data_IF_789615857605
#
_entry.id   IF_789615857605
#
_cell.length_a   1.000
_cell.length_b   1.000
_cell.length_c   1.000
_cell.angle_alpha   90.00
_cell.angle_beta   90.00
_cell.angle_gamma   90.00
#
_symmetry.space_group_name_H-M   'P 1'
#
loop_
_entity.id
_entity.type
_entity.pdbx_description
1 polymer ?
#
# COMPACT_ATOMS: atom_id res chain seq x y z
N UNK A 1 70.71 -25.95 -14.19
CA UNK A 1 69.17 -25.22 -13.78
C UNK A 1 69.31 -25.87 -12.25
N UNK A 2 69.97 -25.33 -11.63
CA UNK A 2 69.80 -26.17 -9.54
C UNK A 2 68.27 -25.35 -9.57
N UNK A 3 68.00 -26.44 -8.57
CA UNK A 3 66.60 -26.74 -7.67
C UNK A 3 67.42 -25.45 -6.39
N UNK A 4 66.40 -24.42 -6.26
CA UNK A 4 66.67 -24.03 -4.85
C UNK A 4 66.38 -25.07 -3.36
N UNK A 5 67.06 -24.70 -2.76
CA UNK A 5 67.55 -25.50 -1.13
C UNK A 5 65.96 -25.01 0.01
N UNK A 6 65.61 -25.87 0.07
CA UNK A 6 64.82 -25.93 1.56
C UNK A 6 65.42 -26.11 2.33
N UNK A 7 65.80 -24.55 3.04
CA UNK A 7 66.21 -24.68 4.17
C UNK A 7 66.60 -23.01 4.47
N UNK A 8 65.39 -22.56 5.98
CA UNK A 8 65.42 -21.54 6.21
C UNK A 8 63.46 -20.89 6.37
N UNK A 9 63.11 -21.51 7.27
CA UNK A 9 62.10 -20.59 8.34
C UNK A 9 61.81 -21.21 9.32
N UNK A 10 62.26 -21.57 10.42
CA UNK A 10 61.95 -22.06 12.30
C UNK A 10 62.59 -20.62 12.75
N UNK A 11 61.89 -19.60 12.38
CA UNK A 11 61.95 -18.31 13.16
C UNK A 11 60.72 -18.46 14.04
N UNK A 12 60.95 -18.86 15.22
CA UNK A 12 60.63 -18.85 16.81
C UNK A 12 59.45 -17.89 16.32
N UNK A 13 58.03 -18.24 16.53
CA UNK A 13 56.87 -18.04 17.30
C UNK A 13 56.70 -18.24 18.95
N UNK A 14 57.57 -17.10 19.59
CA UNK A 14 57.45 -16.72 20.94
C UNK A 14 56.44 -16.42 21.30
N UNK A 15 55.41 -17.29 21.84
CA UNK A 15 54.14 -17.47 22.55
C UNK A 15 54.41 -16.40 23.51
N UNK A 16 53.78 -15.05 23.70
CA UNK A 16 54.14 -14.64 24.49
C UNK A 16 53.15 -14.66 25.84
N UNK A 17 53.28 -15.05 27.08
CA UNK A 17 52.56 -15.86 27.75
C UNK A 17 51.73 -14.46 28.44
N UNK A 18 50.83 -14.33 28.25
CA UNK A 18 49.37 -13.45 28.63
C UNK A 18 49.82 -13.21 30.18
N UNK A 19 49.93 -11.88 30.99
CA UNK A 19 50.40 -11.22 32.18
C UNK A 19 49.14 -12.03 33.10
N UNK A 20 49.16 -12.23 34.24
CA UNK A 20 48.11 -12.68 34.94
C UNK A 20 47.76 -11.22 35.32
N UNK A 21 45.73 -11.65 34.94
CA UNK A 21 44.42 -10.41 34.81
C UNK A 21 44.57 -10.31 36.25
N UNK A 22 44.55 -9.09 36.90
CA UNK A 22 44.45 -8.17 38.27
C UNK A 22 42.85 -9.20 39.03
N UNK A 23 43.48 -9.51 39.76
CA UNK A 23 42.28 -10.11 40.44
C UNK A 23 40.92 -9.07 40.62
N UNK A 24 40.32 -9.79 40.13
CA UNK A 24 38.59 -8.76 40.00
C UNK A 24 38.22 -9.42 41.44
N UNK A 25 38.64 -8.00 42.11
CA UNK A 25 37.98 -7.80 43.49
C UNK A 25 36.19 -8.55 43.38
N UNK A 26 35.97 -9.27 44.03
CA UNK A 26 34.72 -9.57 44.06
C UNK A 26 33.85 -8.23 45.24
N UNK A 27 33.17 -7.76 43.69
CA UNK A 27 32.14 -6.73 44.60
C UNK A 27 31.24 -7.34 45.39
N UNK A 28 30.88 -7.61 46.48
CA UNK A 28 29.73 -7.82 47.16
C UNK A 28 28.37 -7.10 47.02
N UNK A 29 27.83 -7.68 46.86
CA UNK A 29 26.55 -7.03 46.68
C UNK A 29 26.04 -5.86 47.56
N UNK A 30 25.69 -4.94 47.26
CA UNK A 30 25.54 -3.55 47.99
C UNK A 30 24.77 -4.14 49.60
N UNK A 31 24.84 -3.97 50.80
CA UNK A 31 24.13 -4.85 52.12
C UNK A 31 22.91 -4.31 52.08
N UNK A 32 22.66 -3.30 51.50
CA UNK A 32 21.14 -2.54 51.25
C UNK A 32 20.12 -3.45 50.67
N UNK A 33 20.68 -4.27 48.91
CA UNK A 33 20.24 -5.43 48.49
C UNK A 33 19.90 -6.43 49.36
N UNK A 34 20.77 -7.21 50.07
CA UNK A 34 20.61 -8.44 51.24
C UNK A 34 19.49 -7.97 52.32
N UNK A 35 19.61 -6.73 52.82
CA UNK A 35 18.40 -6.33 53.30
C UNK A 35 16.88 -6.14 53.09
N UNK A 36 16.76 -5.76 51.44
CA UNK A 36 15.61 -5.70 50.74
C UNK A 36 15.10 -7.21 50.48
N UNK A 37 15.98 -8.37 50.64
CA UNK A 37 15.85 -9.52 49.79
C UNK A 37 15.51 -10.19 51.32
N UNK A 38 15.60 -9.88 52.47
CA UNK A 38 15.03 -10.63 53.80
C UNK A 38 13.69 -10.48 54.87
N UNK A 39 13.52 -9.43 54.26
CA UNK A 39 12.13 -8.89 55.11
C UNK A 39 10.98 -8.81 53.93
N UNK A 40 10.03 -9.38 54.59
CA UNK A 40 8.45 -9.68 54.35
C UNK A 40 7.98 -8.29 53.73
N UNK A 41 8.27 -6.77 54.13
CA UNK A 41 8.20 -5.94 53.66
C UNK A 41 9.06 -5.69 52.33
N UNK A 42 10.53 -5.98 52.35
CA UNK A 42 11.08 -5.90 50.87
C UNK A 42 10.26 -6.35 49.70
N UNK A 43 9.86 -7.81 50.03
CA UNK A 43 9.22 -8.55 48.96
C UNK A 43 8.41 -7.97 48.88
N UNK A 44 6.94 -8.02 49.59
CA UNK A 44 6.03 -6.96 49.07
C UNK A 44 6.42 -6.10 48.34
N UNK A 45 6.98 -5.21 48.71
CA UNK A 45 7.30 -3.72 47.97
C UNK A 45 7.84 -4.00 46.46
N UNK A 46 8.58 -4.84 46.05
CA UNK A 46 8.98 -5.57 44.79
C UNK A 46 7.79 -5.86 43.91
N UNK A 47 6.95 -6.66 44.81
CA UNK A 47 6.14 -7.03 43.68
C UNK A 47 5.42 -6.39 43.41
N UNK A 48 4.53 -5.01 44.39
CA UNK A 48 3.89 -4.08 44.05
C UNK A 48 4.49 -2.79 42.79
N UNK A 49 5.83 -2.87 43.02
CA UNK A 49 6.37 -2.22 41.88
C UNK A 49 6.41 -2.76 40.55
N UNK A 50 6.96 -3.90 40.56
CA UNK A 50 6.81 -4.73 39.34
C UNK A 50 5.03 -4.98 38.90
N UNK A 51 4.35 -5.29 39.75
CA UNK A 51 2.35 -5.39 39.30
C UNK A 51 2.54 -3.60 38.56
N UNK A 52 2.71 -2.92 39.61
CA UNK A 52 2.23 -1.37 38.98
C UNK A 52 3.18 -0.82 37.65
N UNK A 53 4.09 -1.39 37.49
CA UNK A 53 5.12 -1.56 36.08
C UNK A 53 4.45 -2.05 34.89
N UNK A 54 4.02 -3.33 35.31
CA UNK A 54 3.21 -4.46 34.24
C UNK A 54 1.88 -3.50 33.75
N UNK A 55 1.66 -2.72 35.22
CA UNK A 55 -0.28 -2.25 35.00
C UNK A 55 0.09 -1.02 33.83
N UNK A 56 1.37 -0.38 34.32
CA UNK A 56 1.53 1.27 33.64
C UNK A 56 1.42 0.45 32.08
N UNK A 57 2.37 0.05 32.16
CA UNK A 57 2.92 -1.03 30.49
C UNK A 57 2.04 -1.33 29.58
N UNK A 58 0.50 -2.37 30.28
CA UNK A 58 -0.71 -2.70 29.96
C UNK A 58 -1.06 -1.79 29.60
N UNK A 59 -1.37 -0.65 30.49
CA UNK A 59 -2.24 0.70 30.55
C UNK A 59 -1.85 1.38 29.03
N UNK A 60 -0.20 1.66 28.90
CA UNK A 60 0.41 2.07 27.64
C UNK A 60 0.11 1.51 26.23
N UNK A 61 0.26 -0.05 26.24
CA UNK A 61 0.15 -0.91 24.86
C UNK A 61 -1.97 -1.04 24.66
N UNK A 62 -2.61 -0.83 25.82
CA UNK A 62 -4.01 -0.88 25.59
C UNK A 62 -4.74 0.87 25.87
N UNK A 63 -4.54 1.75 25.61
CA UNK A 63 -4.33 3.05 25.49
C UNK A 63 -5.38 3.32 24.53
N UNK A 64 -6.77 3.47 25.00
CA UNK A 64 -7.74 3.97 23.69
C UNK A 64 -7.74 4.69 22.59
N UNK A 65 -6.96 5.57 22.53
CA UNK A 65 -6.51 6.94 22.12
C UNK A 65 -5.70 6.39 20.56
N UNK A 66 -5.25 5.35 19.86
CA UNK A 66 -4.53 4.71 19.20
C UNK A 66 -5.95 4.03 17.98
N UNK A 67 -6.53 2.86 19.10
CA UNK A 67 -7.68 2.52 18.77
C UNK A 67 -8.67 3.46 18.00
N UNK A 68 -9.03 4.71 17.87
CA UNK A 68 -10.17 5.65 17.80
C UNK A 68 -9.38 6.39 16.14
N UNK A 69 -7.98 6.50 16.44
CA UNK A 69 -7.09 6.65 15.60
C UNK A 69 -7.33 5.64 14.45
N UNK A 70 -6.55 4.03 14.61
CA UNK A 70 -7.24 3.23 13.96
C UNK A 70 -8.56 2.64 13.00
N UNK A 71 -9.28 3.57 13.95
CA UNK A 71 -10.72 3.42 13.98
C UNK A 71 -11.19 4.79 12.85
N UNK A 72 -10.78 5.43 13.02
CA UNK A 72 -10.92 7.11 12.14
C UNK A 72 -10.22 6.98 10.43
N UNK A 73 -8.85 6.33 11.20
CA UNK A 73 -8.70 5.80 9.14
C UNK A 73 -9.42 5.00 8.98
N UNK A 74 -9.99 3.78 9.76
CA UNK A 74 -10.44 2.22 9.04
C UNK A 74 -12.43 3.36 8.63
N UNK A 75 -13.11 3.97 8.70
CA UNK A 75 -14.06 4.70 8.55
C UNK A 75 -14.23 5.61 7.58
N UNK A 76 -12.50 6.10 7.37
CA UNK A 76 -12.06 6.68 5.95
C UNK A 76 -11.89 5.98 4.70
N UNK A 77 -11.80 4.58 5.13
CA UNK A 77 -11.88 3.64 4.19
C UNK A 77 -13.05 4.07 2.85
N UNK A 78 -12.83 4.29 1.65
CA UNK A 78 -13.67 4.45 0.40
C UNK A 78 -14.77 3.68 0.72
N UNK A 79 -15.98 4.39 1.50
CA UNK A 79 -17.19 3.93 0.90
C UNK A 79 -17.77 3.82 -0.51
N UNK A 80 -17.46 2.36 -0.87
CA UNK A 80 -17.79 2.39 -2.46
C UNK A 80 -19.21 1.73 -2.29
N UNK A 81 -20.07 1.94 -3.25
CA UNK A 81 -21.66 1.43 -3.46
C UNK A 81 -21.45 0.76 -4.26
N UNK A 82 -21.76 -0.26 -5.04
CA UNK A 82 -22.08 -0.61 -5.92
C UNK A 82 -23.56 -1.41 -6.38
N UNK A 83 -24.10 -0.55 -7.45
CA UNK A 83 -25.27 -1.48 -7.97
C UNK A 83 -25.65 -2.66 -8.22
N UNK A 84 -26.17 -3.67 -7.03
CA UNK A 84 -26.60 -5.06 -7.84
C UNK A 84 -26.60 -5.55 -9.16
N UNK A 85 -25.03 -6.01 -9.04
CA UNK A 85 -24.18 -6.84 -9.82
C UNK A 85 -24.36 -8.29 -10.30
N UNK A 86 -25.31 -8.59 -11.04
CA UNK A 86 -25.01 -10.29 -11.29
C UNK A 86 -23.77 -10.73 -12.20
N UNK A 87 -23.59 -10.21 -12.82
CA UNK A 87 -22.30 -10.00 -13.78
C UNK A 87 -21.85 -9.33 -14.42
N UNK A 88 -20.49 -9.65 -15.01
CA UNK A 88 -19.73 -8.79 -15.88
C UNK A 88 -20.38 -8.00 -16.85
N UNK A 89 -19.72 -6.64 -16.64
CA UNK A 89 -20.75 -6.09 -18.44
C UNK A 89 -20.24 -6.60 -19.49
N UNK A 90 -21.11 -6.99 -20.58
CA UNK A 90 -20.64 -7.18 -21.72
C UNK A 90 -20.51 -6.13 -22.79
N UNK A 91 -19.70 -5.73 -23.99
CA UNK A 91 -19.77 -4.79 -24.79
C UNK A 91 -21.57 -4.36 -25.38
N UNK A 92 -21.98 -2.86 -25.05
CA UNK A 92 -23.33 -3.10 -25.05
C UNK A 92 -24.23 -3.20 -24.16
N UNK A 93 -23.83 -3.84 -23.21
CA UNK A 93 -24.61 -3.74 -21.74
C UNK A 93 -24.02 -2.18 -20.91
N UNK A 94 -25.36 -1.74 -20.29
CA UNK A 94 -25.06 -1.08 -19.60
C UNK A 94 -23.96 -1.17 -18.09
N UNK A 95 -23.16 -0.48 -18.15
CA UNK A 95 -22.08 -0.04 -17.20
C UNK A 95 -22.74 -0.53 -15.86
N UNK A 96 -22.33 -1.19 -14.90
CA UNK A 96 -22.45 -0.51 -13.65
C UNK A 96 -22.26 0.13 -13.06
N UNK A 97 -23.26 1.25 -12.14
CA UNK A 97 -22.95 2.37 -11.54
C UNK A 97 -22.17 1.96 -10.47
N UNK A 98 -21.55 3.06 -9.82
CA UNK A 98 -21.10 3.02 -8.58
C UNK A 98 -20.80 4.33 -7.93
N UNK A 99 -20.32 4.40 -6.57
CA UNK A 99 -20.27 5.74 -6.49
C UNK A 99 -18.81 5.82 -5.48
N UNK A 100 -18.19 6.46 -5.19
CA UNK A 100 -16.88 6.72 -4.42
C UNK A 100 -16.43 7.68 -3.92
N UNK A 101 -15.46 7.50 -3.45
CA UNK A 101 -14.67 8.36 -3.02
C UNK A 101 -13.00 8.67 -3.95
N UNK A 102 -12.33 9.72 -4.29
CA UNK A 102 -11.18 9.64 -5.22
C UNK A 102 -9.87 9.68 -3.95
N UNK A 103 -8.71 9.81 -4.07
CA UNK A 103 -7.59 9.85 -3.38
C UNK A 103 -7.58 11.35 -2.56
N UNK A 104 -8.37 12.14 -3.30
CA UNK A 104 -8.32 13.95 -2.55
C UNK A 104 -9.62 13.89 -2.49
N UNK A 105 -10.53 12.72 -1.45
CA UNK A 105 -11.73 13.34 -0.96
C UNK A 105 -13.05 14.19 -1.53
N UNK A 106 -12.82 13.66 -2.92
CA UNK A 106 -14.11 13.98 -4.06
C UNK A 106 -14.85 12.79 -4.13
N UNK A 107 -16.15 12.87 -4.04
CA UNK A 107 -17.03 12.18 -4.62
C UNK A 107 -16.83 11.94 -5.82
N UNK A 108 -16.72 10.28 -6.11
CA UNK A 108 -16.90 9.96 -8.08
C UNK A 108 -17.92 9.31 -7.88
N UNK A 109 -19.14 9.86 -9.18
CA UNK A 109 -20.34 8.76 -9.41
C UNK A 109 -20.18 8.47 -10.95
N UNK A 110 -20.44 7.04 -11.08
CA UNK A 110 -20.50 6.97 -12.78
C UNK A 110 -21.85 7.58 -13.22
N UNK A 111 -22.75 7.67 -12.48
CA UNK A 111 -24.13 8.26 -12.46
C UNK A 111 -23.68 9.91 -13.04
N UNK A 112 -22.78 10.17 -12.26
CA UNK A 112 -22.94 11.75 -12.61
C UNK A 112 -22.01 12.30 -13.36
N UNK A 113 -21.21 10.89 -14.14
CA UNK A 113 -19.94 11.25 -15.21
C UNK A 113 -20.84 11.16 -16.33
N UNK A 114 -22.32 10.71 -16.91
CA UNK A 114 -23.03 10.68 -17.74
C UNK A 114 -22.89 12.07 -18.89
N UNK A 115 -23.29 12.26 -20.06
CA UNK A 115 -23.71 13.43 -20.70
C UNK A 115 -22.46 13.17 -21.90
N UNK A 116 -21.40 12.72 -21.08
CA UNK A 116 -20.24 12.54 -22.12
C UNK A 116 -19.12 11.08 -22.00
N UNK A 117 -18.43 10.64 -22.60
CA UNK A 117 -17.84 9.20 -22.85
C UNK A 117 -17.08 9.37 -21.67
N UNK A 118 -16.78 8.22 -20.74
CA UNK A 118 -15.99 7.91 -19.74
C UNK A 118 -14.91 6.41 -20.00
N UNK A 119 -13.87 7.17 -19.52
CA UNK A 119 -12.44 6.10 -20.11
C UNK A 119 -12.21 5.42 -18.43
N UNK A 120 -12.86 4.57 -18.44
CA UNK A 120 -12.59 3.54 -16.82
C UNK A 120 -11.38 2.70 -16.58
N UNK A 121 -10.36 2.96 -16.15
CA UNK A 121 -9.23 2.42 -16.19
C UNK A 121 -9.12 1.60 -14.90
N UNK A 122 -8.53 -0.10 -15.12
CA UNK A 122 -9.11 -0.54 -13.76
C UNK A 122 -7.21 -0.94 -13.63
N UNK A 123 -6.12 -0.41 -12.59
CA UNK A 123 -4.92 -0.46 -12.68
C UNK A 123 -4.18 -1.05 -10.98
N UNK A 124 -3.16 -1.33 -10.54
CA UNK A 124 -2.14 -1.35 -9.91
C UNK A 124 -1.36 -0.76 -10.09
N UNK A 125 -0.90 -0.26 -8.66
CA UNK A 125 0.85 0.89 -8.02
C UNK A 125 1.75 -0.75 -8.71
N UNK A 126 1.45 -1.69 -7.79
CA UNK A 126 2.68 -3.08 -8.49
C UNK A 126 2.78 -3.86 -9.76
N UNK A 127 1.57 -3.09 -10.80
CA UNK A 127 1.49 -3.67 -12.07
C UNK A 127 2.75 -2.98 -12.88
N UNK A 128 3.71 -3.45 -13.49
CA UNK A 128 5.00 -3.18 -14.10
C UNK A 128 3.83 -2.55 -15.86
N UNK A 129 3.12 -3.52 -16.72
CA UNK A 129 2.69 -2.47 -17.58
C UNK A 129 2.05 -1.39 -17.30
N UNK A 130 0.91 -1.62 -16.11
CA UNK A 130 0.39 -0.02 -15.61
C UNK A 130 1.01 1.18 -15.75
N UNK A 131 2.12 0.65 -14.73
CA UNK A 131 3.53 2.32 -14.45
C UNK A 131 3.81 2.22 -16.06
N UNK A 132 4.31 1.28 -17.16
CA UNK A 132 4.71 1.88 -18.08
C UNK A 132 3.81 2.53 -18.84
N UNK A 133 2.34 2.44 -19.02
CA UNK A 133 1.04 2.62 -19.58
C UNK A 133 0.54 4.25 -19.09
N UNK A 134 1.07 4.66 -17.93
CA UNK A 134 0.46 5.67 -16.84
C UNK A 134 0.88 7.19 -17.92
N UNK A 135 1.94 7.14 -18.66
CA UNK A 135 2.87 8.18 -19.59
C UNK A 135 1.76 8.41 -20.69
N UNK A 136 0.96 7.47 -21.21
CA UNK A 136 0.37 7.25 -22.51
C UNK A 136 -0.60 8.13 -22.01
N UNK A 137 -1.41 7.30 -21.05
CA UNK A 137 -2.57 7.64 -20.28
C UNK A 137 -2.75 8.99 -20.12
N UNK A 138 -1.78 10.10 -19.59
CA UNK A 138 -1.82 11.14 -19.24
C UNK A 138 -1.70 12.25 -20.27
N UNK A 139 -1.06 11.44 -21.30
CA UNK A 139 -0.66 12.23 -22.63
C UNK A 139 -2.07 12.30 -23.37
N UNK A 140 -3.07 11.10 -23.51
CA UNK A 140 -3.90 11.04 -24.03
C UNK A 140 -4.71 11.61 -23.53
N UNK A 141 -5.15 11.95 -22.34
CA UNK A 141 -6.11 12.85 -21.87
C UNK A 141 -5.91 14.06 -21.73
N UNK A 142 -4.56 14.55 -21.65
CA UNK A 142 -4.03 16.21 -22.23
C UNK A 142 -4.38 16.39 -23.84
N UNK A 143 -4.75 15.50 -24.66
CA UNK A 143 -4.87 15.54 -26.02
C UNK A 143 -6.52 15.85 -25.97
N UNK A 144 -7.18 14.59 -25.28
CA UNK A 144 -8.47 14.89 -25.14
C UNK A 144 -9.49 16.16 -24.71
N UNK A 145 -8.70 16.49 -24.06
CA UNK A 145 -9.48 17.90 -22.91
C UNK A 145 -10.50 17.39 -22.83
N UNK A 146 -11.75 17.69 -22.42
CA UNK A 146 -13.03 17.79 -21.78
C UNK A 146 -13.76 17.05 -22.90
N UNK A 147 -13.54 16.60 -23.90
CA UNK A 147 -14.17 15.59 -24.75
C UNK A 147 -14.76 14.12 -24.26
N UNK A 148 -13.76 13.29 -23.02
CA UNK A 148 -13.78 12.84 -22.07
C UNK A 148 -13.67 12.62 -20.84
N UNK A 149 -14.41 11.70 -19.77
CA UNK A 149 -14.19 11.59 -18.56
C UNK A 149 -13.14 10.33 -18.09
N UNK A 150 -11.87 10.74 -17.42
CA UNK A 150 -11.30 9.38 -17.01
C UNK A 150 -11.35 8.67 -15.13
N UNK A 151 -11.87 7.72 -14.91
CA UNK A 151 -11.55 7.58 -13.87
C UNK A 151 -10.33 6.24 -13.46
N UNK A 152 -9.83 6.52 -13.10
CA UNK A 152 -8.83 5.77 -12.67
C UNK A 152 -8.53 4.41 -11.26
N UNK A 153 -9.36 2.96 -11.29
CA UNK A 153 -9.30 2.41 -10.02
C UNK A 153 -8.39 1.49 -9.85
N UNK A 154 -7.74 1.45 -8.83
CA UNK A 154 -6.69 0.59 -8.05
C UNK A 154 -7.14 -0.22 -7.66
N UNK A 155 -7.12 -1.62 -8.23
CA UNK A 155 -7.61 -2.67 -7.53
C UNK A 155 -7.11 -3.18 -6.24
N UNK A 156 -7.83 -3.77 -5.21
CA UNK A 156 -7.32 -4.33 -3.88
C UNK A 156 -6.28 -3.24 -3.12
N UNK A 157 -6.03 -2.11 -3.72
CA UNK A 157 -5.31 -1.38 -2.96
C UNK A 157 -5.64 -0.04 -2.10
N UNK A 158 -5.23 0.00 -0.98
CA UNK A 158 -5.48 1.42 -0.07
C UNK A 158 -5.14 2.81 -0.46
N UNK A 159 -6.32 3.74 0.11
CA UNK A 159 -5.97 5.49 -0.43
C UNK A 159 -4.73 5.73 -0.36
N UNK A 160 -3.91 5.01 1.06
CA UNK A 160 -2.83 5.24 1.31
C UNK A 160 -1.98 5.57 0.34
N UNK A 161 -1.28 3.57 -0.63
CA UNK A 161 -0.71 3.51 -1.43
C UNK A 161 -0.59 4.18 -2.63
N UNK A 162 -2.10 4.16 -2.98
CA UNK A 162 -2.45 4.88 -4.61
C UNK A 162 -1.85 6.34 -4.17
N UNK A 163 -2.47 7.21 -3.66
CA UNK A 163 -2.10 8.23 -2.91
C UNK A 163 -0.26 8.84 -3.03
N UNK A 164 0.28 8.01 -2.18
CA UNK A 164 1.82 8.01 -2.46
C UNK A 164 2.21 7.37 -3.62
N UNK A 165 1.56 6.30 -4.61
CA UNK A 165 2.11 6.46 -5.77
C UNK A 165 1.42 7.12 -6.70
N UNK A 166 0.53 8.49 -6.78
CA UNK A 166 -0.27 9.22 -7.62
C UNK A 166 0.76 10.41 -7.49
N UNK A 167 1.22 11.03 -6.17
CA UNK A 167 2.20 11.84 -6.12
C UNK A 167 3.19 11.71 -7.14
N UNK A 168 4.20 10.51 -6.74
CA UNK A 168 5.44 10.06 -7.56
C UNK A 168 5.23 10.11 -9.17
N UNK A 169 3.87 9.81 -9.35
CA UNK A 169 3.99 9.95 -10.93
C UNK A 169 3.03 11.22 -11.92
N UNK A 170 2.87 11.83 -10.98
CA UNK A 170 2.25 13.16 -11.25
C UNK A 170 0.65 13.23 -11.77
N UNK A 171 0.16 12.21 -11.60
CA UNK A 171 -1.38 12.44 -11.84
C UNK A 171 -2.24 13.45 -11.75
N UNK A 172 -3.46 13.78 -12.39
CA UNK A 172 -4.21 15.15 -12.57
C UNK A 172 -5.38 14.71 -12.59
N UNK A 173 -6.29 13.34 -12.64
CA UNK A 173 -7.03 12.76 -12.89
C UNK A 173 -7.68 11.74 -11.56
N UNK A 174 -9.21 11.91 -11.93
CA UNK A 174 -9.91 11.04 -10.53
C UNK A 174 -9.20 9.43 -10.23
N UNK A 175 -8.89 9.14 -9.05
CA UNK A 175 -8.22 8.20 -8.89
C UNK A 175 -8.97 7.17 -7.82
N UNK A 176 -9.42 6.14 -7.49
CA UNK A 176 -10.14 5.32 -6.68
C UNK A 176 -9.52 4.13 -6.02
N UNK A 177 -9.40 4.10 -5.09
CA UNK A 177 -8.69 2.89 -4.27
C UNK A 177 -9.73 2.33 -3.78
N UNK A 178 -9.90 0.96 -5.06
CA UNK A 178 -10.70 -0.05 -4.42
C UNK A 178 -10.55 -1.00 -3.51
N UNK A 179 -9.79 -0.96 -2.81
CA UNK A 179 -9.52 -1.60 -1.39
C UNK A 179 -10.37 -2.75 -1.17
N UNK A 180 -11.51 -3.19 -0.95
CA UNK A 180 -12.06 -4.27 -1.27
C UNK A 180 -12.62 -4.81 -1.95
N UNK A 181 -12.19 -4.28 -3.32
CA UNK A 181 -12.42 -4.71 -4.72
C UNK A 181 -13.65 -4.82 -5.61
N UNK A 182 -14.70 -3.97 -4.89
CA UNK A 182 -16.21 -4.14 -5.09
C UNK A 182 -16.77 -3.55 -6.74
N UNK A 183 -15.87 -2.26 -6.63
CA UNK A 183 -15.97 -2.17 -8.25
C UNK A 183 -15.49 -2.87 -9.25
N UNK A 184 -14.38 -3.31 -9.13
CA UNK A 184 -13.30 -4.26 -9.82
C UNK A 184 -14.01 -5.45 -9.44
N UNK A 185 -15.28 -6.07 -8.65
CA UNK A 185 -15.82 -7.17 -8.99
C UNK A 185 -16.83 -7.33 -10.04
N UNK A 186 -17.34 -6.36 -10.34
CA UNK A 186 -18.94 -5.44 -10.55
C UNK A 186 -18.63 -5.36 -12.02
N UNK A 187 -17.00 -5.11 -12.66
CA UNK A 187 -16.20 -4.97 -13.42
C UNK A 187 -16.21 -6.51 -14.24
N UNK A 188 -16.02 -7.14 -13.55
CA UNK A 188 -15.39 -8.84 -13.89
C UNK A 188 -13.39 -8.90 -13.89
N UNK A 189 -12.73 -7.71 -13.38
CA UNK A 189 -11.45 -7.69 -13.57
C UNK A 189 -10.69 -8.65 -13.29
N UNK A 190 -10.38 -9.52 -13.83
CA UNK A 190 -9.17 -10.39 -13.58
C UNK A 190 -7.92 -10.29 -14.45
N UNK A 191 -7.61 -9.44 -14.53
CA UNK A 191 -6.08 -8.73 -14.68
C UNK A 191 -5.78 -7.30 -14.93
N UNK A 192 -4.59 -6.81 -14.58
CA UNK A 192 -4.55 -5.54 -14.85
C UNK A 192 -3.66 -5.45 -15.67
N UNK A 193 -3.29 -3.83 -16.51
CA UNK A 193 -4.67 -3.32 -17.09
C UNK A 193 -5.19 -3.34 -17.65
N UNK A 194 -6.50 -3.28 -17.02
CA UNK A 194 -7.93 -3.49 -17.87
C UNK A 194 -8.81 -1.58 -18.20
N UNK A 195 -9.18 -1.58 -19.33
CA UNK A 195 -10.21 -0.94 -19.63
C UNK A 195 -11.32 -1.06 -20.13
N UNK A 196 -12.34 -0.36 -19.85
CA UNK A 196 -13.80 0.76 -20.26
C UNK A 196 -13.99 1.72 -20.69
N UNK A 197 -14.20 1.75 -22.30
CA UNK A 197 -15.28 2.83 -22.65
C UNK A 197 -16.05 3.10 -22.66
N UNK A 198 -16.74 3.64 -22.06
CA UNK A 198 -18.34 3.92 -21.67
C UNK A 198 -18.84 5.34 -22.72
N UNK A 199 -19.79 5.40 -23.47
CA UNK A 199 -20.82 6.24 -23.98
C UNK A 199 -21.23 6.81 -22.69
N UNK A 200 -21.83 8.07 -23.80
CA UNK A 200 -22.76 9.24 -22.97
C UNK A 200 -24.09 9.02 -22.03
N UNK A 201 -24.63 7.55 -22.50
CA UNK A 201 -25.55 7.05 -22.23
C UNK A 201 -24.90 6.27 -20.79
N UNK A 202 -24.32 5.92 -20.98
CA UNK A 202 -23.49 4.62 -19.60
C UNK A 202 -23.46 2.98 -19.94
N UNK A 203 -23.64 3.20 -21.71
CA UNK A 203 -23.23 1.69 -22.32
C UNK A 203 -22.04 1.36 -22.70
N UNK A 204 -21.12 0.22 -22.10
CA UNK A 204 -20.06 -0.40 -22.70
C UNK A 204 -20.09 -0.32 -24.24
N UNK A 205 -19.06 0.34 -24.18
CA UNK A 205 -18.94 0.18 -26.15
C UNK A 205 -17.54 -0.42 -26.86
N UNK A 206 -16.30 -0.79 -25.55
CA UNK A 206 -15.22 -1.19 -25.66
C UNK A 206 -14.97 -1.46 -24.28
N UNK A 207 -14.15 -3.01 -24.84
CA UNK A 207 -13.52 -3.18 -23.52
C UNK A 207 -11.76 -4.00 -23.82
N UNK A 208 -10.81 -3.48 -22.92
CA UNK A 208 -9.99 -4.40 -23.38
C UNK A 208 -8.87 -4.44 -21.94
N UNK A 209 -8.00 -6.12 -22.02
CA UNK A 209 -7.52 -5.91 -20.98
C UNK A 209 -5.94 -5.93 -21.43
N UNK A 210 -5.14 -5.58 -21.05
CA UNK A 210 -3.36 -5.57 -21.43
C UNK A 210 -3.34 -4.27 -21.39
N UNK A 211 -2.05 -3.66 -21.45
CA UNK A 211 -1.41 -2.18 -21.68
C UNK A 211 -2.05 -2.25 -23.71
N UNK A 212 -2.67 -0.85 -23.38
CA UNK A 212 -3.72 -0.40 -25.13
C UNK A 212 -2.12 1.18 -25.08
N UNK A 213 -1.98 0.62 -26.41
CA UNK A 213 -1.30 1.95 -27.07
C UNK A 213 -1.98 2.96 -27.07
N UNK A 214 -1.47 4.31 -27.17
CA UNK A 214 -1.93 5.58 -27.39
C UNK A 214 -3.22 5.26 -28.47
N UNK A 215 -2.62 5.22 -29.27
CA UNK A 215 -3.53 5.17 -30.92
C UNK A 215 -4.66 4.69 -30.48
N UNK A 216 -4.43 3.24 -29.93
CA UNK A 216 -5.57 2.07 -28.98
C UNK A 216 -6.68 3.12 -28.41
N UNK A 217 -6.03 3.72 -27.85
CA UNK A 217 -7.05 4.85 -25.97
C UNK A 217 -7.65 5.63 -27.32
N UNK A 218 -6.81 6.63 -28.38
CA UNK A 218 -7.39 7.45 -28.84
C UNK A 218 -8.95 7.11 -29.70
N UNK A 219 -8.96 5.79 -30.49
CA UNK A 219 -9.58 5.43 -31.70
C UNK A 219 -11.08 5.19 -30.01
N UNK A 220 -10.81 4.44 -29.23
CA UNK A 220 -11.58 3.64 -28.36
C UNK A 220 -12.28 4.46 -27.88
N UNK A 221 -11.67 5.76 -27.35
CA UNK A 221 -12.70 7.10 -26.85
C UNK A 221 -13.70 7.62 -27.91
N UNK A 222 -12.89 7.83 -29.28
CA UNK A 222 -13.87 8.20 -30.28
C UNK A 222 -14.63 7.64 -30.50
N UNK A 223 -14.85 6.38 -30.80
CA UNK A 223 -15.97 5.99 -30.80
C UNK A 223 -16.72 5.88 -30.08
N UNK A 224 -16.71 5.45 -28.32
CA UNK A 224 -17.77 5.59 -27.34
C UNK A 224 -18.04 7.08 -27.73
N UNK A 225 -17.82 8.36 -27.81
CA UNK A 225 -18.08 9.22 -28.39
C UNK A 225 -18.88 9.31 -29.55
N UNK A 226 -18.82 8.49 -30.17
CA UNK A 226 -20.06 8.86 -32.07
C UNK A 226 -20.91 7.79 -31.66
N UNK A 227 -21.71 7.47 -30.61
CA UNK A 227 -22.46 6.03 -30.51
C UNK A 227 -23.79 7.21 -29.82
#
# INVERSE_FOLDING_TARGET
MPTPDDDEVTEFLEVDEPAPEPDRASGGEPAWRARLRSSSFGQAAVVLVTAFAIAIAAWWVVKPGDQDRVRAETEAVSQVEVAGVQQPPSVGDSAPGFTATDIDGTPVSLEELRGKPVWLVFMATWCAGCRTEIPDVQGVMASQGDAVRIVVVYVGESQNAVSDYSKRVGNDFPEVADQDQQISAAYGIMGVPSHYFIDAGGVVRQRHVGVLSPDGMTRAIQNAGSS
#
